data_IF_134705588160
#
_entry.id   IF_134705588160
#
_cell.length_a   1.000
_cell.length_b   1.000
_cell.length_c   1.000
_cell.angle_alpha   90.00
_cell.angle_beta   90.00
_cell.angle_gamma   90.00
#
_symmetry.space_group_name_H-M   'P 1'
#
loop_
_entity.id
_entity.type
_entity.pdbx_description
1 polymer ?
#
# COMPACT_ATOMS: atom_id res chain seq x y z
N UNK A 1 2.35 2.37 11.14
CA UNK A 1 2.48 3.18 12.38
C UNK A 1 3.13 4.38 12.33
N UNK A 2 3.74 4.80 11.30
CA UNK A 2 4.06 6.07 10.69
C UNK A 2 3.11 6.91 10.67
N UNK A 3 2.07 6.39 9.43
CA UNK A 3 0.65 6.97 9.30
C UNK A 3 -0.30 7.66 11.09
N UNK A 4 -0.13 6.95 11.85
CA UNK A 4 -0.86 7.40 13.08
C UNK A 4 0.31 8.62 13.55
N UNK A 5 1.21 8.29 13.91
CA UNK A 5 2.42 9.26 14.31
C UNK A 5 2.42 10.67 13.35
N UNK A 6 2.10 10.37 12.24
CA UNK A 6 2.07 11.54 10.88
C UNK A 6 0.90 12.17 11.69
N UNK A 7 -0.20 11.56 11.34
CA UNK A 7 -1.61 12.13 11.61
C UNK A 7 -1.89 13.00 13.19
N UNK A 8 -1.00 12.21 14.25
CA UNK A 8 -1.30 12.91 15.51
C UNK A 8 -0.41 14.81 15.19
N UNK A 9 0.76 14.16 14.19
CA UNK A 9 1.74 15.59 14.18
C UNK A 9 1.21 16.66 13.75
N UNK A 10 0.06 15.67 12.89
CA UNK A 10 -0.35 17.53 11.76
C UNK A 10 -2.06 17.57 12.25
N UNK A 11 -1.81 17.07 13.35
CA UNK A 11 -3.77 17.53 14.06
C UNK A 11 -4.31 18.00 12.97
N UNK A 12 -4.97 19.08 13.06
CA UNK A 12 -6.30 19.74 12.55
C UNK A 12 -6.01 20.03 10.58
N UNK A 13 -5.03 19.16 10.21
CA UNK A 13 -4.73 19.14 8.58
C UNK A 13 -4.96 17.84 8.21
N UNK A 14 -5.92 17.95 7.75
CA UNK A 14 -6.93 16.46 7.43
C UNK A 14 -6.67 16.51 5.75
N UNK A 15 -6.27 17.31 5.34
CA UNK A 15 -6.38 17.67 3.84
C UNK A 15 -4.52 16.96 3.97
N UNK A 16 -3.49 17.50 4.59
CA UNK A 16 -2.32 16.90 3.99
C UNK A 16 -2.09 15.39 4.19
N UNK A 17 -2.43 14.93 4.98
CA UNK A 17 -2.44 13.13 4.97
C UNK A 17 -3.19 12.87 3.91
N UNK A 18 -3.83 13.34 2.81
CA UNK A 18 -4.48 12.88 1.76
C UNK A 18 -3.30 12.71 0.39
N UNK A 19 -2.46 14.06 1.11
CA UNK A 19 -0.96 14.28 -0.12
C UNK A 19 -0.28 13.58 0.53
N UNK A 20 0.30 12.82 1.52
CA UNK A 20 1.08 11.62 2.09
C UNK A 20 0.71 10.54 1.65
N UNK A 21 -0.48 10.25 1.26
CA UNK A 21 -0.97 8.95 0.66
C UNK A 21 -0.42 8.93 -0.86
N UNK A 22 -0.63 9.85 -1.57
CA UNK A 22 -0.80 10.53 -2.66
C UNK A 22 1.06 10.34 -3.12
N UNK A 23 1.90 10.72 -2.00
CA UNK A 23 3.53 10.70 -2.44
C UNK A 23 3.83 9.57 -1.71
N UNK A 24 3.18 8.49 -1.09
CA UNK A 24 3.41 6.88 -0.82
C UNK A 24 2.70 6.20 -2.22
N UNK A 25 2.04 6.16 -3.17
CA UNK A 25 1.48 6.15 -3.68
C UNK A 25 2.36 6.23 -5.32
N UNK A 26 2.71 7.38 -5.64
CA UNK A 26 3.77 7.90 -6.08
C UNK A 26 5.06 6.84 -5.92
N UNK A 27 5.62 6.81 -4.83
CA UNK A 27 6.79 6.09 -4.68
C UNK A 27 6.33 4.67 -5.00
N UNK A 28 5.50 3.73 -4.74
CA UNK A 28 5.36 2.37 -5.08
C UNK A 28 5.17 2.43 -6.76
N UNK A 29 4.86 3.46 -7.39
CA UNK A 29 4.47 3.58 -8.48
C UNK A 29 5.85 3.89 -9.25
N UNK A 30 6.87 4.25 -8.40
CA UNK A 30 8.55 4.71 -9.19
C UNK A 30 9.05 3.28 -8.84
N UNK A 31 9.22 2.64 -7.50
CA UNK A 31 10.11 1.81 -7.05
C UNK A 31 10.03 0.67 -7.61
N UNK A 32 9.02 -0.18 -7.88
CA UNK A 32 8.25 -0.95 -8.83
C UNK A 32 9.28 -1.27 -9.74
N UNK A 33 8.98 -0.95 -10.82
CA UNK A 33 10.00 -1.01 -12.11
C UNK A 33 11.01 -0.67 -11.81
N UNK A 34 12.04 0.11 -11.06
CA UNK A 34 13.22 0.25 -10.32
C UNK A 34 13.12 -1.40 -10.06
N UNK A 35 13.04 -1.94 -9.17
CA UNK A 35 12.89 -3.18 -8.34
C UNK A 35 13.04 -4.20 -9.58
N UNK A 36 12.00 -4.13 -10.78
CA UNK A 36 11.95 -4.63 -11.98
C UNK A 36 13.53 -5.03 -12.61
N UNK A 37 14.11 -3.70 -12.56
CA UNK A 37 15.29 -3.52 -13.49
C UNK A 37 16.14 -4.16 -12.80
N UNK A 38 15.97 -3.93 -11.16
CA UNK A 38 17.05 -4.42 -10.44
C UNK A 38 17.42 -5.99 -10.44
N UNK A 39 16.35 -6.02 -10.22
CA UNK A 39 16.10 -8.47 -10.16
C UNK A 39 16.37 -8.70 -11.57
N UNK A 40 16.21 -7.85 -12.55
CA UNK A 40 16.37 -8.40 -13.99
C UNK A 40 18.20 -8.43 -14.72
N UNK A 41 18.40 -6.95 -13.79
CA UNK A 41 20.07 -7.38 -14.34
C UNK A 41 20.84 -8.21 -13.18
N UNK A 42 20.16 -8.40 -12.16
CA UNK A 42 20.19 -9.53 -10.91
C UNK A 42 20.31 -10.71 -11.32
N UNK A 43 19.80 -11.33 -12.33
CA UNK A 43 19.48 -12.43 -13.13
C UNK A 43 20.56 -12.77 -14.09
N UNK A 44 20.79 -11.78 -14.69
CA UNK A 44 22.07 -11.53 -15.80
C UNK A 44 23.14 -12.10 -15.12
N UNK A 45 23.47 -11.30 -14.34
CA UNK A 45 25.06 -11.69 -13.44
C UNK A 45 24.84 -12.86 -12.72
N UNK A 46 24.36 -13.78 -12.57
CA UNK A 46 23.98 -14.98 -12.12
C UNK A 46 23.83 -16.33 -12.68
N UNK A 47 24.17 -16.02 -14.09
CA UNK A 47 23.86 -16.85 -15.17
C UNK A 47 22.69 -17.59 -15.22
N UNK A 48 21.36 -17.52 -14.57
CA UNK A 48 19.93 -18.10 -15.04
C UNK A 48 19.70 -18.80 -13.94
N UNK A 49 20.80 -18.70 -12.74
CA UNK A 49 19.99 -18.70 -11.28
C UNK A 49 19.57 -18.20 -10.51
N UNK A 50 17.85 -18.31 -10.50
CA UNK A 50 17.10 -17.86 -9.15
C UNK A 50 18.30 -16.80 -8.09
N UNK A 51 18.85 -15.74 -8.17
CA UNK A 51 19.85 -15.33 -7.48
C UNK A 51 18.69 -14.22 -6.25
N UNK A 52 18.06 -14.64 -5.81
CA UNK A 52 17.18 -13.46 -4.81
C UNK A 52 18.13 -12.81 -3.95
N UNK A 53 19.42 -13.06 -4.17
CA UNK A 53 20.72 -12.57 -3.53
C UNK A 53 21.07 -10.92 -3.85
N UNK A 54 20.89 -10.12 -4.58
CA UNK A 54 21.13 -8.70 -5.27
C UNK A 54 19.73 -7.95 -4.48
N UNK A 55 18.83 -8.79 -4.66
CA UNK A 55 17.04 -7.94 -3.90
C UNK A 55 17.51 -7.82 -2.56
N UNK A 56 18.46 -8.69 -2.01
CA UNK A 56 18.41 -8.48 -0.69
C UNK A 56 19.44 -7.56 -0.14
N UNK A 57 20.56 -7.15 -0.85
CA UNK A 57 21.45 -5.97 -1.31
C UNK A 57 20.79 -4.55 -1.21
N UNK A 58 19.84 -4.78 -2.38
CA UNK A 58 19.08 -3.33 -2.77
C UNK A 58 18.29 -2.93 -1.30
N UNK A 59 17.80 -4.16 -0.82
CA UNK A 59 16.54 -3.83 0.05
C UNK A 59 17.43 -3.38 1.44
N UNK A 60 18.49 -4.09 1.49
CA UNK A 60 19.66 -3.73 3.12
C UNK A 60 20.05 -2.24 2.93
N UNK A 61 20.17 -2.04 1.71
CA UNK A 61 20.58 -0.15 1.07
C UNK A 61 19.88 0.87 1.56
N UNK A 62 18.63 0.20 0.95
CA UNK A 62 17.49 1.15 1.09
C UNK A 62 16.92 1.52 2.92
N UNK A 63 16.97 -0.08 3.49
CA UNK A 63 16.89 0.57 5.20
C UNK A 63 17.97 1.03 5.74
N UNK A 64 19.07 0.78 5.76
CA UNK A 64 20.42 1.20 5.98
C UNK A 64 20.12 3.20 5.89
N UNK A 65 19.51 3.88 4.31
CA UNK A 65 19.27 5.01 4.37
C UNK A 65 18.06 5.80 4.91
N UNK A 66 17.31 4.69 5.30
CA UNK A 66 16.05 5.13 6.22
C UNK A 66 16.31 5.45 7.28
N UNK A 67 17.48 4.34 8.03
CA UNK A 67 18.27 4.89 9.27
C UNK A 67 18.32 5.87 9.57
N UNK A 68 19.78 6.16 8.37
CA UNK A 68 19.96 7.40 8.74
C UNK A 68 19.50 8.54 8.37
N UNK A 69 18.24 8.40 8.21
CA UNK A 69 17.30 9.79 7.56
C UNK A 69 16.90 9.86 9.10
N UNK A 70 16.20 8.48 9.87
CA UNK A 70 15.61 8.23 11.05
C UNK A 70 15.96 8.99 12.25
N UNK A 71 17.31 8.88 11.92
CA UNK A 71 18.76 9.30 12.91
C UNK A 71 18.69 11.00 12.78
N UNK A 72 19.01 11.42 11.55
CA UNK A 72 18.89 13.04 11.10
C UNK A 72 17.60 13.40 11.20
N UNK A 73 16.45 13.17 11.93
CA UNK A 73 15.49 13.74 11.87
C UNK A 73 15.35 13.95 13.68
N UNK A 74 14.58 15.34 13.65
CA UNK A 74 14.86 15.89 15.21
C UNK A 74 13.61 14.75 15.55
N UNK A 75 13.57 14.41 16.86
CA UNK A 75 12.78 13.69 17.86
C UNK A 75 11.06 14.17 17.62
N UNK A 76 10.59 13.09 16.67
CA UNK A 76 9.11 13.12 16.58
C UNK A 76 9.01 13.41 18.45
N UNK A 77 8.33 14.26 18.95
CA UNK A 77 7.84 14.69 19.86
C UNK A 77 6.26 13.68 19.89
N UNK A 78 6.19 12.28 19.79
CA UNK A 78 5.01 11.28 20.07
C UNK A 78 4.13 12.32 21.12
N UNK A 79 3.06 12.68 20.78
CA UNK A 79 1.80 13.38 21.57
C UNK A 79 1.97 11.91 23.23
N UNK A 80 1.35 12.67 24.37
CA UNK A 80 1.50 11.58 25.51
C UNK A 80 0.88 10.18 24.98
N UNK A 81 1.66 9.27 25.26
CA UNK A 81 1.06 7.80 25.21
C UNK A 81 -0.10 7.83 26.33
N UNK A 82 -1.58 7.14 25.68
CA UNK A 82 -2.56 6.92 26.90
C UNK A 82 -2.41 5.72 27.98
N UNK A 83 -2.04 6.13 29.16
CA UNK A 83 -1.85 5.10 30.18
C UNK A 83 -2.75 3.93 30.29
N UNK A 84 -3.51 3.79 29.40
CA UNK A 84 -4.54 2.79 29.27
C UNK A 84 -4.42 2.27 28.10
N UNK A 85 -3.26 1.90 27.03
CA UNK A 85 -3.96 1.57 25.45
C UNK A 85 -4.99 0.09 25.27
N UNK A 86 -5.20 -0.64 26.34
CA UNK A 86 -5.42 -1.77 26.40
C UNK A 86 -7.24 -1.38 26.95
N UNK A 87 -7.48 -0.05 28.13
CA UNK A 87 -9.37 0.10 28.09
C UNK A 87 -9.46 0.44 26.83
N UNK A 88 -8.31 1.42 25.80
CA UNK A 88 -8.74 2.31 24.56
C UNK A 88 -9.41 1.00 23.36
N UNK A 89 -8.44 -0.12 23.49
CA UNK A 89 -8.70 -0.85 22.74
C UNK A 89 -10.08 -1.57 22.46
N UNK A 90 -10.10 -1.80 23.99
CA UNK A 90 -11.24 -2.32 24.73
C UNK A 90 -12.55 -1.63 24.35
N UNK A 91 -12.40 -0.33 24.51
CA UNK A 91 -13.94 0.65 24.33
C UNK A 91 -14.09 0.64 22.88
N UNK A 92 -12.72 0.88 21.34
CA UNK A 92 -13.25 0.61 20.51
C UNK A 92 -13.83 -0.40 19.95
N UNK A 93 -13.17 -1.53 19.94
CA UNK A 93 -13.59 -2.97 20.13
C UNK A 93 -15.17 -3.11 20.56
N UNK A 94 -15.35 -2.04 21.68
CA UNK A 94 -17.17 -2.57 21.81
C UNK A 94 -18.39 -2.42 21.02
N UNK A 95 -17.92 -1.29 20.04
CA UNK A 95 -19.17 -0.97 18.97
C UNK A 95 -18.93 -2.36 18.12
N UNK A 96 -20.61 -3.05 18.10
CA UNK A 96 -20.07 -4.03 16.80
C UNK A 96 -20.04 -3.60 15.33
N UNK A 97 -20.35 -2.41 15.16
CA UNK A 97 -20.15 -1.93 13.69
C UNK A 97 -18.25 -1.74 13.83
N UNK A 98 -17.79 -1.17 14.68
CA UNK A 98 -15.90 -1.22 14.28
C UNK A 98 -15.29 -2.72 14.49
N UNK A 99 -16.10 -3.94 14.83
CA UNK A 99 -15.32 -5.13 15.04
C UNK A 99 -15.56 -5.60 13.40
N UNK A 100 -17.20 -5.44 12.60
CA UNK A 100 -17.68 -5.81 11.99
C UNK A 100 -17.12 -4.94 10.76
N UNK A 101 -16.70 -3.77 10.23
CA UNK A 101 -15.61 -3.15 9.47
C UNK A 101 -14.07 -3.67 9.71
N UNK A 102 -13.79 -3.83 11.07
CA UNK A 102 -12.29 -4.52 11.24
C UNK A 102 -12.61 -5.89 10.16
N UNK A 103 -13.27 -6.56 10.87
CA UNK A 103 -12.75 -8.05 10.00
C UNK A 103 -13.34 -8.11 8.98
N UNK A 104 -14.08 -7.39 8.34
CA UNK A 104 -14.35 -6.56 7.19
C UNK A 104 -13.00 -6.38 5.92
N UNK A 105 -12.38 -5.33 6.51
CA UNK A 105 -11.13 -5.00 6.20
C UNK A 105 -9.87 -5.82 5.97
N UNK A 106 -9.74 -6.67 6.85
CA UNK A 106 -9.09 -7.95 7.36
C UNK A 106 -9.21 -8.55 5.71
N UNK A 107 -10.48 -8.87 5.46
CA UNK A 107 -10.91 -9.96 4.45
C UNK A 107 -10.07 -9.13 2.81
N UNK A 108 -10.88 -7.94 3.24
CA UNK A 108 -10.76 -6.85 1.43
C UNK A 108 -8.97 -7.19 1.20
N UNK A 109 -8.34 -7.13 2.28
CA UNK A 109 -6.67 -7.06 3.14
C UNK A 109 -6.12 -8.30 2.40
N UNK A 110 -6.81 -9.66 2.54
CA UNK A 110 -6.43 -10.69 1.74
C UNK A 110 -6.61 -11.31 0.68
N UNK A 111 -8.05 -10.82 0.50
CA UNK A 111 -7.85 -11.00 -1.46
C UNK A 111 -6.99 -9.95 -2.12
N UNK A 112 -6.93 -8.37 -2.11
CA UNK A 112 -5.96 -7.63 -2.34
C UNK A 112 -4.89 -8.80 -2.74
N UNK A 113 -4.03 -9.09 -1.36
CA UNK A 113 -2.60 -9.32 -1.16
C UNK A 113 -2.79 -10.67 -2.27
N UNK A 114 -3.78 -11.64 -2.38
CA UNK A 114 -3.72 -13.00 -2.82
C UNK A 114 -3.97 -12.48 -4.39
N UNK A 115 -4.75 -11.49 -4.70
CA UNK A 115 -4.73 -11.19 -6.17
C UNK A 115 -3.52 -10.47 -6.45
N UNK A 116 -2.79 -9.41 -5.86
CA UNK A 116 -1.69 -9.38 -6.28
C UNK A 116 -0.11 -10.26 -6.14
N UNK A 117 -1.06 -11.41 -5.53
CA UNK A 117 0.30 -12.13 -5.54
C UNK A 117 -0.01 -12.86 -6.86
N UNK A 118 -1.13 -13.21 -7.27
CA UNK A 118 -1.58 -14.22 -8.24
C UNK A 118 -1.18 -13.32 -9.90
N UNK A 119 -1.83 -12.21 -9.67
CA UNK A 119 -1.16 -11.36 -10.71
C UNK A 119 0.45 -11.03 -11.26
N UNK A 120 1.32 -10.85 -10.28
CA UNK A 120 2.55 -11.74 -10.08
C UNK A 120 2.92 -12.33 -11.30
N UNK A 121 2.52 -13.72 -10.16
CA UNK A 121 2.87 -14.79 -10.91
C UNK A 121 2.62 -15.40 -12.32
N UNK A 122 1.38 -15.16 -12.69
CA UNK A 122 0.90 -15.36 -13.74
C UNK A 122 1.11 -14.45 -14.93
N UNK A 123 1.95 -13.16 -14.34
CA UNK A 123 2.71 -12.57 -15.32
C UNK A 123 4.10 -13.48 -15.80
N UNK A 124 4.64 -13.81 -14.39
CA UNK A 124 5.67 -14.87 -14.80
C UNK A 124 5.46 -15.77 -15.35
N UNK A 125 4.57 -16.84 -15.21
CA UNK A 125 4.36 -17.81 -15.71
C UNK A 125 3.83 -17.86 -17.50
N UNK A 126 3.58 -16.54 -17.98
CA UNK A 126 3.73 -16.06 -19.67
C UNK A 126 4.80 -15.66 -19.84
N UNK A 127 6.20 -15.96 -19.53
CA UNK A 127 7.27 -15.08 -19.86
C UNK A 127 7.42 -14.16 -19.77
N UNK A 128 6.58 -12.48 -18.64
CA UNK A 128 7.01 -11.59 -18.83
C UNK A 128 8.78 -11.59 -17.98
N UNK A 129 8.99 -10.43 -18.39
CA UNK A 129 9.92 -9.77 -17.44
C UNK A 129 9.74 -9.39 -16.53
N UNK A 130 10.65 -9.90 -15.23
CA UNK A 130 10.35 -9.10 -14.08
C UNK A 130 10.07 -7.66 -14.22
N UNK A 131 10.57 -6.62 -15.29
CA UNK A 131 10.51 -5.33 -15.47
C UNK A 131 9.43 -5.01 -16.14
N UNK A 132 8.04 -6.10 -16.65
CA UNK A 132 7.30 -5.63 -17.50
C UNK A 132 5.91 -5.79 -16.27
N UNK A 133 6.92 -6.57 -15.25
CA UNK A 133 5.28 -7.32 -14.04
C UNK A 133 5.84 -6.02 -13.14
N UNK A 134 6.97 -5.47 -12.97
CA UNK A 134 6.77 -4.17 -11.81
C UNK A 134 6.18 -2.37 -12.70
N UNK A 135 6.33 -2.70 -14.19
CA UNK A 135 5.63 -2.07 -14.87
C UNK A 135 4.17 -1.98 -14.61
N UNK A 136 3.43 -2.76 -14.80
CA UNK A 136 2.13 -2.97 -14.73
C UNK A 136 1.65 -2.31 -13.64
N UNK A 137 2.08 -2.88 -12.72
CA UNK A 137 2.29 -2.35 -11.29
C UNK A 137 2.31 -0.82 -10.91
N UNK A 138 3.54 -0.10 -11.96
CA UNK A 138 3.55 1.25 -11.93
C UNK A 138 2.25 1.95 -12.49
N UNK A 139 1.26 1.44 -13.91
CA UNK A 139 0.74 1.63 -14.73
C UNK A 139 -0.65 1.55 -13.51
N UNK A 140 -0.72 0.40 -13.53
CA UNK A 140 -2.00 0.63 -12.47
C UNK A 140 -1.95 1.61 -11.38
N UNK A 141 -1.31 1.50 -10.69
CA UNK A 141 -0.91 2.71 -9.78
C UNK A 141 -0.84 3.92 -9.95
N UNK A 142 -0.25 4.47 -10.67
CA UNK A 142 -0.17 5.75 -11.37
C UNK A 142 -1.20 6.43 -12.35
N UNK A 143 -1.65 5.30 -13.20
CA UNK A 143 -3.27 5.43 -13.90
C UNK A 143 -4.51 5.46 -13.14
N UNK A 144 -4.52 4.61 -12.65
CA UNK A 144 -5.73 4.18 -11.56
C UNK A 144 -6.04 4.82 -10.35
N UNK A 145 -5.18 4.19 -9.63
CA UNK A 145 -4.93 4.79 -8.32
C UNK A 145 -5.07 6.45 -8.02
N UNK A 146 -4.08 6.92 -8.77
CA UNK A 146 -3.90 8.20 -8.59
C UNK A 146 -4.67 9.39 -9.00
N UNK A 147 -5.37 8.90 -9.92
CA UNK A 147 -6.74 9.89 -10.37
C UNK A 147 -7.51 10.19 -9.22
N UNK A 148 -7.98 8.54 -9.22
CA UNK A 148 -9.18 8.07 -7.79
C UNK A 148 -8.94 8.89 -6.70
N UNK A 149 -7.29 8.58 -6.08
CA UNK A 149 -7.01 9.43 -4.69
C UNK A 149 -7.33 11.00 -5.12
N UNK A 150 -7.14 11.83 -6.01
CA UNK A 150 -7.40 13.15 -6.18
C UNK A 150 -9.16 13.49 -6.42
N UNK A 151 -9.63 12.42 -6.79
CA UNK A 151 -10.97 12.50 -7.01
C UNK A 151 -11.41 12.30 -5.93
N UNK A 152 -11.34 11.33 -4.58
CA UNK A 152 -11.72 10.63 -3.79
C UNK A 152 -12.40 11.51 -2.53
N UNK A 153 -11.77 12.82 -2.69
CA UNK A 153 -11.52 14.00 -1.36
C UNK A 153 -13.41 14.02 -2.08
N UNK A 154 -13.91 14.26 -2.98
CA UNK A 154 -14.78 15.15 -4.01
C UNK A 154 -15.91 13.77 -3.64
N UNK A 155 -15.40 12.65 -3.88
CA UNK A 155 -16.37 11.54 -3.54
C UNK A 155 -16.72 11.39 -2.36
N UNK A 156 -16.15 11.45 -1.34
CA UNK A 156 -16.30 11.39 -0.32
C UNK A 156 -16.97 12.42 0.93
N UNK A 157 -16.99 13.60 0.20
CA UNK A 157 -17.95 15.00 0.54
C UNK A 157 -19.00 15.02 0.14
N UNK A 158 -19.36 13.86 -1.17
CA UNK A 158 -20.45 14.03 -2.21
C UNK A 158 -21.46 12.66 -1.23
N UNK A 159 -20.92 11.85 -1.39
CA UNK A 159 -21.27 10.62 -1.32
C UNK A 159 -21.44 9.65 0.52
N UNK A 160 -20.91 10.67 0.98
CA UNK A 160 -20.30 10.12 2.62
C UNK A 160 -19.36 8.69 3.25
N UNK A 161 -18.79 8.57 3.75
CA UNK A 161 -18.08 7.35 3.81
C UNK A 161 -18.54 6.07 3.70
N UNK A 162 -19.47 5.64 4.39
CA UNK A 162 -20.22 4.11 4.21
C UNK A 162 -20.68 4.05 2.53
N UNK A 163 -21.07 4.50 1.88
CA UNK A 163 -21.47 4.54 0.42
C UNK A 163 -20.65 4.68 -0.23
N UNK A 164 -19.33 5.21 -0.12
CA UNK A 164 -18.50 5.07 -0.62
C UNK A 164 -17.36 3.16 -0.19
N UNK A 165 -17.46 3.24 1.04
CA UNK A 165 -17.14 1.81 1.23
C UNK A 165 -18.07 0.54 0.50
N UNK A 166 -19.12 1.15 0.30
CA UNK A 166 -20.41 0.02 -0.44
C UNK A 166 -19.68 0.16 -2.46
N UNK A 167 -19.68 1.25 -2.39
CA UNK A 167 -18.64 1.24 -4.08
C UNK A 167 -17.61 0.88 -4.25
N UNK A 168 -16.53 1.16 -3.48
CA UNK A 168 -15.54 -0.27 -3.72
C UNK A 168 -15.45 -1.27 -3.56
N UNK A 169 -16.47 -1.84 -2.83
CA UNK A 169 -17.04 -3.16 -2.60
C UNK A 169 -17.48 -3.90 -3.89
N UNK A 170 -18.54 -3.15 -4.73
CA UNK A 170 -18.97 -3.37 -5.67
C UNK A 170 -17.91 -3.30 -6.85
N UNK A 171 -17.15 -2.46 -7.00
CA UNK A 171 -15.86 -2.23 -7.44
C UNK A 171 -15.04 -3.33 -7.75
N UNK A 172 -14.55 -3.73 -6.60
CA UNK A 172 -13.88 -5.37 -5.96
C UNK A 172 -14.86 -6.43 -6.80
N UNK A 173 -15.59 -6.52 -6.03
CA UNK A 173 -16.75 -7.69 -6.64
C UNK A 173 -16.97 -8.15 -8.14
N UNK A 174 -16.95 -6.62 -9.07
CA UNK A 174 -17.29 -6.64 -10.44
C UNK A 174 -15.94 -7.41 -10.94
N UNK A 175 -14.92 -6.28 -10.05
CA UNK A 175 -13.22 -6.94 -10.40
C UNK A 175 -13.16 -8.77 -10.79
N UNK A 176 -13.38 -9.10 -9.41
CA UNK A 176 -13.45 -10.73 -9.17
C UNK A 176 -14.26 -11.49 -10.23
N UNK A 177 -15.66 -10.98 -10.63
CA UNK A 177 -16.62 -11.45 -11.53
C UNK A 177 -15.59 -11.29 -12.83
N UNK A 178 -14.94 -10.66 -13.19
CA UNK A 178 -14.93 -10.24 -14.50
C UNK A 178 -12.97 -11.06 -14.82
N UNK A 179 -12.61 -11.42 -13.63
CA UNK A 179 -11.06 -12.77 -13.91
C UNK A 179 -12.14 -13.83 -14.40
N UNK A 180 -13.17 -14.15 -13.33
CA UNK A 180 -13.85 -15.56 -13.61
C UNK A 180 -14.06 -15.66 -14.89
N UNK A 181 -14.05 -14.74 -15.93
CA UNK A 181 -14.49 -14.68 -17.30
C UNK A 181 -13.47 -14.95 -17.86
N UNK A 182 -12.09 -14.55 -18.09
CA UNK A 182 -10.92 -14.42 -18.66
C UNK A 182 -10.42 -15.77 -18.38
#
# INVERSE_FOLDING_TARGET
>A
MSDVATCELLGDRANTFGKQRIWGTISWGIISPIAGIAIDAANTATNNQAGYTPGFYVFAVLIVMDMILLHRMPRLRMGEQSTNFFKDIKTVFGGCEVVVFTVWTCFTGVFFGVHAAYNAWFLEDIGAPKLVIGLSYSVMTLLAELPLLFVAHRILGRIGYFWSYCLSFAASAIKLVAYSFL
#
